data_IF_514723646794
#
_entry.id   IF_514723646794
#
_cell.length_a   1.000
_cell.length_b   1.000
_cell.length_c   1.000
_cell.angle_alpha   90.00
_cell.angle_beta   90.00
_cell.angle_gamma   90.00
#
_symmetry.space_group_name_H-M   'P 1'
#
loop_
_entity.id
_entity.type
_entity.pdbx_description
1 polymer ?
#
# COMPACT_ATOMS: atom_id res chain seq x y z
N UNK A 1 -1.06 47.61 -73.63
CA UNK A 1 -1.50 48.56 -72.77
C UNK A 1 -3.18 47.50 -71.79
N UNK A 2 -2.92 47.70 -70.28
CA UNK A 2 -4.00 47.15 -69.32
C UNK A 2 -4.50 46.02 -69.64
N UNK A 3 -5.06 45.27 -68.58
CA UNK A 3 -4.83 45.25 -67.33
C UNK A 3 -6.10 43.48 -67.01
N UNK A 4 -4.90 42.83 -65.87
CA UNK A 4 -5.80 42.94 -64.61
C UNK A 4 -7.26 43.05 -64.02
N UNK A 5 -8.35 41.71 -63.67
CA UNK A 5 -7.90 40.69 -62.18
C UNK A 5 -8.47 39.74 -62.79
N UNK A 6 -8.76 38.94 -62.46
CA UNK A 6 -8.50 37.76 -61.15
C UNK A 6 -10.53 37.63 -60.90
N UNK A 7 -10.19 36.57 -60.88
CA UNK A 7 -11.48 35.92 -59.77
C UNK A 7 -11.36 34.51 -59.96
N UNK A 8 -10.01 34.23 -58.93
CA UNK A 8 -10.52 32.36 -58.49
C UNK A 8 -11.35 32.16 -57.57
N UNK A 9 -12.39 31.43 -57.75
CA UNK A 9 -13.45 30.83 -56.56
C UNK A 9 -13.66 29.32 -56.97
N UNK A 10 -13.42 28.70 -55.47
CA UNK A 10 -14.41 27.82 -55.27
C UNK A 10 -13.68 25.94 -55.51
N UNK A 11 -12.99 25.29 -55.02
CA UNK A 11 -13.09 24.35 -54.01
C UNK A 11 -11.91 23.90 -53.75
N UNK A 12 -11.55 24.36 -52.32
CA UNK A 12 -11.09 23.78 -50.65
C UNK A 12 -11.73 22.32 -50.57
N UNK A 13 -12.02 20.97 -50.84
CA UNK A 13 -12.30 20.35 -49.94
C UNK A 13 -11.23 19.01 -49.98
N UNK A 14 -10.63 18.80 -49.08
CA UNK A 14 -9.76 17.62 -48.76
C UNK A 14 -9.09 17.22 -47.47
N UNK A 15 -9.63 17.91 -46.18
CA UNK A 15 -8.80 18.25 -45.13
C UNK A 15 -9.11 17.43 -43.96
N UNK A 16 -8.88 16.50 -43.69
CA UNK A 16 -8.37 15.31 -42.19
C UNK A 16 -10.22 14.20 -42.14
N UNK A 17 -10.16 12.96 -42.66
CA UNK A 17 -10.89 11.80 -42.44
C UNK A 17 -9.07 10.89 -42.27
N UNK A 18 -9.10 10.46 -41.26
CA UNK A 18 -7.90 9.97 -41.13
C UNK A 18 -6.85 9.62 -39.70
N UNK A 19 -7.79 10.63 -38.70
CA UNK A 19 -6.49 10.50 -37.31
C UNK A 19 -7.95 9.32 -36.04
N UNK A 20 -9.44 9.50 -36.49
CA UNK A 20 -10.18 8.91 -35.03
C UNK A 20 -10.27 7.05 -35.32
N UNK A 21 -9.74 6.50 -36.49
CA UNK A 21 -9.94 5.18 -35.88
C UNK A 21 -8.65 4.47 -35.19
N UNK A 22 -7.71 4.81 -35.36
CA UNK A 22 -6.56 4.20 -34.53
C UNK A 22 -6.49 4.04 -33.03
N UNK A 23 -7.38 4.87 -32.34
CA UNK A 23 -7.43 5.36 -31.03
C UNK A 23 -8.36 4.59 -30.41
N UNK A 24 -9.36 3.85 -31.09
CA UNK A 24 -10.29 3.60 -30.33
C UNK A 24 -10.16 1.95 -30.57
N UNK A 25 -9.72 1.02 -31.22
CA UNK A 25 -9.15 0.05 -31.44
C UNK A 25 -7.63 0.18 -30.46
N UNK A 26 -7.49 0.89 -29.98
CA UNK A 26 -5.95 0.53 -28.94
C UNK A 26 -6.33 0.47 -27.47
N UNK A 27 -7.58 1.28 -27.48
CA UNK A 27 -7.59 1.09 -25.93
C UNK A 27 -9.20 0.25 -25.98
N UNK A 28 -9.47 -0.44 -26.59
CA UNK A 28 -10.74 -2.35 -26.53
C UNK A 28 -9.43 -2.86 -25.99
N UNK A 29 -8.30 -3.15 -26.93
CA UNK A 29 -7.00 -4.20 -26.94
C UNK A 29 -6.18 -3.56 -25.20
N UNK A 30 -5.88 -3.01 -24.97
CA UNK A 30 -5.61 -2.10 -23.48
C UNK A 30 -6.64 -2.40 -22.61
N UNK A 31 -8.12 -2.56 -22.82
CA UNK A 31 -9.14 -3.20 -21.67
C UNK A 31 -9.20 -4.52 -21.54
N UNK A 32 -8.69 -5.08 -22.65
CA UNK A 32 -8.79 -6.66 -22.97
C UNK A 32 -7.63 -6.95 -22.28
N UNK A 33 -6.46 -6.81 -22.30
CA UNK A 33 -5.08 -6.91 -21.11
C UNK A 33 -5.03 -6.56 -20.08
N UNK A 34 -5.85 -5.78 -19.70
CA UNK A 34 -6.26 -6.14 -18.39
C UNK A 34 -7.09 -7.04 -18.14
N UNK A 35 -6.76 -8.55 -17.83
CA UNK A 35 -6.91 -9.20 -16.61
C UNK A 35 -7.39 -8.47 -15.58
N UNK A 36 -8.34 -8.99 -14.65
CA UNK A 36 -8.56 -8.09 -13.64
C UNK A 36 -7.18 -9.01 -12.47
N UNK A 37 -6.00 -8.37 -12.12
CA UNK A 37 -5.64 -8.55 -10.91
C UNK A 37 -6.11 -10.01 -10.12
N UNK A 38 -5.34 -10.98 -10.74
CA UNK A 38 -6.38 -12.08 -9.75
C UNK A 38 -5.29 -11.50 -8.73
N UNK A 39 -5.95 -11.47 -7.71
CA UNK A 39 -5.44 -11.05 -6.13
C UNK A 39 -4.48 -12.62 -5.84
N UNK A 40 -3.34 -12.96 -6.33
CA UNK A 40 -3.20 -14.12 -5.64
C UNK A 40 -2.82 -13.65 -4.14
N UNK A 41 -3.86 -14.53 -3.38
CA UNK A 41 -3.34 -14.97 -2.27
C UNK A 41 -1.80 -15.25 -1.79
N UNK A 42 -0.84 -14.74 -1.38
CA UNK A 42 0.41 -15.74 -0.71
C UNK A 42 -0.62 -16.89 -0.30
N UNK A 43 -0.54 -17.86 -0.81
CA UNK A 43 -0.65 -19.35 0.31
C UNK A 43 0.98 -19.17 0.35
N UNK A 44 0.99 -19.98 1.20
CA UNK A 44 2.18 -20.65 2.35
C UNK A 44 3.39 -19.99 1.71
N UNK A 45 3.88 -19.15 2.29
CA UNK A 45 5.13 -18.52 2.38
C UNK A 45 5.30 -18.82 4.37
N UNK A 46 5.65 -19.33 4.33
CA UNK A 46 6.08 -19.59 6.02
C UNK A 46 7.04 -18.36 6.18
N UNK A 47 6.38 -17.46 6.77
CA UNK A 47 6.74 -16.69 7.34
C UNK A 47 6.08 -16.70 8.95
N UNK A 48 6.70 -16.42 10.10
CA UNK A 48 5.86 -16.94 11.62
C UNK A 48 4.77 -16.32 11.53
N UNK A 49 3.36 -16.66 10.66
CA UNK A 49 1.63 -15.76 10.68
C UNK A 49 1.49 -16.15 12.14
N UNK A 50 1.20 -14.98 13.06
CA UNK A 50 0.88 -14.92 14.37
C UNK A 50 -0.44 -14.71 13.99
N UNK A 51 -1.72 -15.66 14.29
CA UNK A 51 -2.99 -16.36 13.58
C UNK A 51 -3.48 -16.23 14.85
N UNK A 52 -4.34 -15.14 15.13
CA UNK A 52 -5.17 -15.24 16.24
C UNK A 52 -6.49 -15.76 15.77
N UNK A 53 -7.15 -17.16 16.24
CA UNK A 53 -8.27 -17.27 16.21
C UNK A 53 -9.32 -16.95 17.43
N UNK A 54 -10.54 -16.58 17.57
CA UNK A 54 -11.30 -16.10 18.60
C UNK A 54 -12.70 -16.71 17.96
N UNK A 55 -13.71 -17.15 19.00
CA UNK A 55 -15.22 -17.24 18.69
C UNK A 55 -16.02 -16.05 19.12
N UNK A 56 -16.96 -15.51 18.21
CA UNK A 56 -17.87 -14.51 18.43
C UNK A 56 -18.90 -15.16 18.77
N UNK A 57 -19.82 -14.34 20.24
CA UNK A 57 -20.72 -15.33 20.13
C UNK A 57 -22.06 -14.07 19.03
N UNK A 58 -22.21 -15.00 18.42
CA UNK A 58 -23.40 -14.99 17.03
C UNK A 58 -24.50 -15.13 16.89
N UNK A 59 -25.53 -15.03 16.72
CA UNK A 59 -27.21 -15.20 16.74
C UNK A 59 -27.49 -16.40 15.51
N UNK A 60 -26.04 -16.88 15.44
CA UNK A 60 -26.09 -18.33 14.34
C UNK A 60 -25.71 -19.36 14.40
N UNK A 61 -24.51 -19.20 15.56
CA UNK A 61 -23.80 -20.18 16.23
C UNK A 61 -22.07 -19.42 16.65
N UNK A 62 -21.83 -20.20 17.26
CA UNK A 62 -19.94 -19.14 17.19
C UNK A 62 -19.40 -18.89 15.87
N UNK A 63 -19.40 -18.31 15.89
CA UNK A 63 -18.48 -17.54 14.71
C UNK A 63 -16.96 -17.18 15.03
N UNK A 64 -16.27 -17.96 13.72
CA UNK A 64 -14.86 -18.30 13.98
C UNK A 64 -14.54 -17.18 13.57
N UNK A 65 -13.31 -16.05 14.35
CA UNK A 65 -13.05 -14.80 13.67
C UNK A 65 -11.45 -15.31 13.54
N UNK A 66 -10.90 -15.07 12.40
CA UNK A 66 -9.24 -15.29 11.86
C UNK A 66 -8.84 -14.34 11.80
N UNK A 67 -7.64 -13.99 12.30
CA UNK A 67 -6.66 -12.57 12.30
C UNK A 67 -5.72 -13.33 11.65
N UNK A 68 -4.78 -13.02 10.61
CA UNK A 68 -3.70 -13.34 9.83
C UNK A 68 -2.91 -11.55 9.98
N UNK A 69 -1.85 -11.57 10.46
CA UNK A 69 -0.92 -10.79 10.43
C UNK A 69 -0.18 -10.62 9.26
N UNK A 70 -0.34 -9.53 8.36
CA UNK A 70 0.17 -9.23 6.93
C UNK A 70 0.52 -7.88 7.64
N UNK A 71 2.16 -7.84 7.73
CA UNK A 71 2.72 -6.99 7.96
C UNK A 71 2.61 -6.03 9.05
N UNK A 72 2.16 -4.48 8.96
CA UNK A 72 1.74 -3.87 9.85
C UNK A 72 -0.21 -3.85 10.62
N UNK A 73 -0.53 -4.96 9.73
CA UNK A 73 -2.27 -4.67 9.50
C UNK A 73 -2.26 -6.12 10.11
N UNK A 74 -3.46 -6.50 10.50
CA UNK A 74 -4.05 -7.59 10.15
C UNK A 74 -5.47 -8.03 9.39
N UNK A 75 -5.05 -9.08 8.84
CA UNK A 75 -6.18 -9.23 7.56
C UNK A 75 -7.24 -10.03 8.67
N UNK A 76 -8.47 -9.61 8.19
CA UNK A 76 -9.85 -10.31 9.12
C UNK A 76 -10.59 -10.87 7.96
N UNK A 77 -10.87 -12.53 8.56
CA UNK A 77 -11.73 -13.26 8.41
C UNK A 77 -12.46 -13.56 9.03
N UNK A 78 -13.90 -13.83 8.97
CA UNK A 78 -14.67 -14.31 9.44
C UNK A 78 -15.18 -15.64 8.94
N UNK A 79 -15.30 -16.73 9.48
CA UNK A 79 -15.65 -18.11 8.69
C UNK A 79 -15.32 -18.61 7.75
N UNK A 80 -13.83 -18.03 7.29
CA UNK A 80 -13.07 -18.40 5.93
C UNK A 80 -13.59 -16.48 5.17
N UNK A 81 -14.14 -16.07 5.57
CA UNK A 81 -14.52 -14.77 4.38
C UNK A 81 -13.66 -13.86 4.52
N UNK A 82 -13.10 -13.03 3.72
CA UNK A 82 -12.02 -12.30 4.03
C UNK A 82 -13.30 -10.58 4.20
N UNK A 83 -13.29 -10.08 5.44
CA UNK A 83 -13.72 -8.49 6.33
C UNK A 83 -13.24 -7.40 5.77
N UNK A 84 -11.87 -7.74 5.55
CA UNK A 84 -10.84 -6.05 5.75
C UNK A 84 -9.48 -5.92 6.56
N UNK A 85 -8.89 -5.51 6.18
CA UNK A 85 -8.15 -5.36 7.56
C UNK A 85 -8.15 -4.12 8.36
N UNK A 86 -7.28 -4.54 9.55
CA UNK A 86 -7.20 -3.78 10.60
C UNK A 86 -6.10 -3.32 11.02
N UNK A 87 -5.30 -1.77 11.02
CA UNK A 87 -4.38 -1.64 11.12
C UNK A 87 -4.40 -0.03 12.63
N UNK A 88 -3.17 -0.19 13.27
CA UNK A 88 -3.47 1.15 13.85
C UNK A 88 -2.98 2.30 13.41
N UNK A 89 -3.85 3.61 13.60
CA UNK A 89 -3.84 5.05 13.50
C UNK A 89 -3.89 5.63 15.07
N UNK A 90 -2.22 6.02 15.45
CA UNK A 90 -1.96 6.69 16.91
C UNK A 90 -2.75 5.29 17.55
N UNK A 91 -3.44 6.18 18.68
CA UNK A 91 -4.02 4.94 19.92
C UNK A 91 -5.13 4.44 19.27
N UNK A 92 -5.96 4.62 18.11
CA UNK A 92 -6.94 4.01 17.38
C UNK A 92 -6.73 2.91 16.64
N UNK A 93 -7.41 1.87 16.43
CA UNK A 93 -7.22 0.54 15.52
C UNK A 93 -8.41 1.10 14.34
N UNK A 94 -8.14 1.63 12.65
CA UNK A 94 -8.96 1.28 12.23
C UNK A 94 -8.88 0.28 11.57
N UNK A 95 -10.77 -0.06 10.61
CA UNK A 95 -10.72 -0.40 9.81
C UNK A 95 -10.70 -0.37 8.17
N UNK A 96 -10.07 -0.85 7.23
CA UNK A 96 -10.33 -0.85 6.05
C UNK A 96 -11.12 -2.25 5.19
N UNK A 97 -12.82 -1.67 5.09
CA UNK A 97 -13.43 -2.53 5.10
C UNK A 97 -14.93 -2.04 5.45
N UNK A 98 -16.35 -1.47 5.29
CA UNK A 98 -17.23 -1.87 5.34
C UNK A 98 -17.97 -2.68 6.15
N UNK A 99 -18.09 -4.52 5.87
CA UNK A 99 -18.12 -5.48 6.93
C UNK A 99 -17.46 -5.64 8.29
N UNK A 100 -16.27 -4.98 8.35
CA UNK A 100 -15.35 -5.00 9.46
C UNK A 100 -15.28 -3.97 10.20
N UNK A 101 -16.23 -2.83 9.99
CA UNK A 101 -16.60 -1.72 10.68
C UNK A 101 -17.43 -2.57 12.27
N UNK A 102 -18.65 -3.16 12.43
CA UNK A 102 -18.78 -3.92 13.39
C UNK A 102 -18.41 -4.93 14.25
N UNK A 103 -17.47 -5.19 13.64
CA UNK A 103 -16.18 -5.90 14.62
C UNK A 103 -14.75 -5.39 15.32
N UNK A 104 -14.95 -3.76 14.91
CA UNK A 104 -13.45 -3.42 15.20
C UNK A 104 -13.29 -3.30 16.83
N UNK A 105 -14.15 -2.87 17.19
CA UNK A 105 -14.05 -2.58 19.32
C UNK A 105 -13.74 -4.09 19.41
N UNK A 106 -14.58 -5.07 19.10
CA UNK A 106 -14.08 -6.76 19.73
C UNK A 106 -12.63 -6.79 19.41
N UNK A 107 -12.70 -6.94 18.31
CA UNK A 107 -11.12 -7.29 17.96
C UNK A 107 -10.02 -6.44 18.06
N UNK A 108 -10.02 -5.26 18.48
CA UNK A 108 -9.01 -4.16 18.73
C UNK A 108 -9.09 -4.20 20.56
N UNK A 109 -9.82 -5.34 21.35
CA UNK A 109 -9.65 -5.26 22.78
C UNK A 109 -8.81 -6.78 22.78
N UNK A 110 -8.61 -7.30 21.61
CA UNK A 110 -7.65 -9.14 21.73
C UNK A 110 -6.38 -8.94 20.54
N UNK A 111 -6.44 -7.52 20.18
CA UNK A 111 -4.87 -7.27 19.61
C UNK A 111 -4.12 -6.74 20.33
N UNK A 112 -2.58 -7.32 20.27
CA UNK A 112 -1.82 -7.08 21.22
C UNK A 112 -1.82 -5.41 20.69
N UNK A 113 -1.02 -4.45 22.24
CA UNK A 113 -0.79 -2.90 21.91
C UNK A 113 0.22 -2.92 20.67
N UNK A 114 0.13 -2.13 19.19
CA UNK A 114 1.05 -2.30 17.81
C UNK A 114 1.46 -0.85 18.64
N UNK A 115 2.18 -0.62 19.74
CA UNK A 115 3.25 0.51 19.82
C UNK A 115 4.85 -0.35 20.13
N UNK A 116 4.64 -2.08 19.89
CA UNK A 116 5.68 -2.83 20.31
C UNK A 116 7.10 -2.25 19.39
N UNK A 117 8.37 -1.93 19.46
CA UNK A 117 9.31 -1.86 18.83
C UNK A 117 9.35 -3.26 17.78
N UNK A 118 8.94 -3.90 18.16
CA UNK A 118 9.34 -5.62 17.69
C UNK A 118 7.88 -5.79 16.56
N UNK A 119 6.92 -4.57 16.70
CA UNK A 119 6.11 -5.03 15.59
C UNK A 119 6.05 -3.71 14.43
N UNK A 120 7.11 -2.12 14.46
CA UNK A 120 7.36 -1.64 13.94
C UNK A 120 8.48 -1.67 12.46
N UNK A 121 9.47 -2.48 12.46
CA UNK A 121 9.99 -2.95 11.07
C UNK A 121 8.55 -3.59 10.30
N UNK A 122 7.38 -4.81 10.98
CA UNK A 122 6.58 -5.38 10.39
C UNK A 122 5.73 -4.14 9.87
N UNK A 123 5.74 -3.28 10.55
CA UNK A 123 4.44 -2.35 9.87
C UNK A 123 5.03 -1.40 8.58
N UNK A 124 6.55 -1.02 8.93
CA UNK A 124 6.70 -0.71 7.77
C UNK A 124 7.03 -1.21 6.68
N UNK A 125 7.30 -2.32 6.64
CA UNK A 125 7.61 -3.81 5.51
C UNK A 125 6.14 -4.14 5.00
N UNK A 126 5.03 -3.85 5.47
CA UNK A 126 3.32 -4.24 5.44
C UNK A 126 2.97 -3.05 4.62
N UNK A 127 3.32 -1.79 4.84
CA UNK A 127 2.84 0.03 4.24
C UNK A 127 3.46 0.01 3.09
N UNK A 128 5.01 -0.02 2.99
CA UNK A 128 6.08 0.32 2.08
C UNK A 128 6.17 -0.60 0.98
N UNK A 129 5.74 -1.22 0.24
CA UNK A 129 6.52 -2.30 -0.65
C UNK A 129 8.00 -1.68 -1.18
N UNK A 130 8.25 -0.29 -0.93
CA UNK A 130 9.58 -0.25 -1.58
C UNK A 130 10.74 -0.97 -0.43
N UNK A 131 10.13 -0.79 0.61
CA UNK A 131 11.04 -1.48 1.73
C UNK A 131 11.32 -3.41 1.66
N UNK A 132 12.32 -3.54 1.31
CA UNK A 132 12.80 -5.11 1.15
C UNK A 132 13.07 -5.07 2.11
N UNK A 133 13.46 -5.16 3.55
CA UNK A 133 13.64 -5.39 4.73
C UNK A 133 13.54 -4.40 5.86
N UNK A 134 13.48 -4.38 6.71
CA UNK A 134 13.67 -3.77 8.06
C UNK A 134 14.07 -4.59 9.30
N UNK A 135 15.10 -3.99 9.88
CA UNK A 135 15.22 -4.91 11.05
C UNK A 135 16.54 -4.33 12.04
N UNK A 136 16.07 -4.39 13.20
CA UNK A 136 16.40 -3.68 14.60
C UNK A 136 18.09 -4.22 14.35
N UNK A 137 18.78 -3.47 14.83
CA UNK A 137 20.09 -3.36 14.82
C UNK A 137 20.78 -2.85 16.61
N UNK A 138 20.01 -2.02 16.95
CA UNK A 138 20.32 -1.91 18.27
C UNK A 138 18.69 -1.65 18.97
N UNK A 139 18.52 -1.66 20.01
CA UNK A 139 17.20 -0.78 20.85
C UNK A 139 16.51 0.29 20.34
N UNK A 140 17.78 1.30 19.91
CA UNK A 140 17.63 2.84 19.07
C UNK A 140 17.80 2.79 17.33
N UNK A 141 17.95 1.58 17.27
CA UNK A 141 17.99 2.31 15.72
C UNK A 141 17.45 0.81 14.92
N UNK A 142 16.87 1.19 14.41
CA UNK A 142 16.09 0.69 12.82
C UNK A 142 16.57 0.46 11.75
N UNK A 143 17.09 -0.56 10.57
CA UNK A 143 17.49 -0.35 9.32
C UNK A 143 16.34 -0.99 8.83
N UNK A 144 16.28 0.29 7.53
CA UNK A 144 15.55 -0.33 6.47
C UNK A 144 16.30 0.00 4.90
N UNK A 145 15.69 -1.48 4.68
CA UNK A 145 16.48 -1.63 3.16
C UNK A 145 15.75 -1.52 2.03
N UNK A 146 15.70 -0.39 1.30
CA UNK A 146 14.91 -0.30 -0.04
C UNK A 146 15.40 -1.09 -1.36
N UNK A 147 14.18 -1.34 -2.25
CA UNK A 147 14.58 -1.98 -3.62
C UNK A 147 15.70 -0.85 -3.93
N UNK A 148 16.42 -1.33 -5.00
CA UNK A 148 17.80 -0.34 -6.09
C UNK A 148 17.07 0.32 -6.59
N UNK A 149 15.82 0.08 -6.93
CA UNK A 149 14.87 1.21 -8.07
C UNK A 149 14.29 2.58 -7.73
N UNK A 150 14.35 2.16 -5.93
CA UNK A 150 13.71 3.17 -5.33
C UNK A 150 14.65 4.52 -4.92
N UNK A 151 14.23 5.64 -5.26
CA UNK A 151 14.24 6.91 -5.12
C UNK A 151 14.62 7.30 -3.33
N UNK A 152 15.70 7.42 -3.23
CA UNK A 152 15.97 7.24 -1.44
C UNK A 152 15.35 8.57 -1.07
N UNK A 153 16.32 9.99 -1.73
CA UNK A 153 15.59 11.38 -1.23
C UNK A 153 14.12 11.13 -1.40
N UNK A 154 13.10 10.95 -2.22
CA UNK A 154 11.69 11.12 -2.00
C UNK A 154 11.31 10.48 -1.23
N UNK A 155 11.88 8.94 -1.10
CA UNK A 155 11.43 8.11 -0.39
C UNK A 155 11.23 8.57 1.22
N UNK A 156 12.70 8.91 1.51
CA UNK A 156 12.96 9.48 2.93
C UNK A 156 12.34 11.08 3.57
N UNK A 157 12.01 11.47 2.37
CA UNK A 157 11.30 12.60 2.46
C UNK A 157 9.75 12.06 2.99
N UNK A 158 9.05 11.63 2.31
CA UNK A 158 7.96 10.85 2.38
C UNK A 158 7.72 10.24 3.55
N UNK A 159 8.49 9.15 3.76
CA UNK A 159 8.44 8.28 5.33
C UNK A 159 8.97 9.54 6.55
N UNK A 160 9.74 10.60 6.32
CA UNK A 160 10.04 11.73 7.69
C UNK A 160 8.33 11.92 7.70
N UNK A 161 7.38 12.83 6.78
CA UNK A 161 6.41 12.94 6.74
C UNK A 161 5.21 12.43 7.49
N UNK A 162 5.31 11.18 7.18
CA UNK A 162 4.05 9.84 7.54
C UNK A 162 4.42 9.27 8.72
N UNK A 163 5.72 9.22 9.21
CA UNK A 163 6.23 8.53 10.38
C UNK A 163 5.37 9.43 11.68
N UNK A 164 5.02 10.03 12.18
CA UNK A 164 4.09 10.48 13.20
C UNK A 164 2.59 10.01 12.94
N UNK A 165 2.18 9.73 12.05
CA UNK A 165 0.89 8.87 11.59
C UNK A 165 1.12 7.45 12.22
N UNK A 166 1.68 6.92 11.85
CA UNK A 166 2.78 5.40 11.53
C UNK A 166 2.47 4.86 13.20
N UNK A 167 3.26 5.49 14.06
CA UNK A 167 3.26 5.55 15.03
C UNK A 167 3.67 6.37 15.84
N UNK A 168 3.84 6.07 17.28
CA UNK A 168 3.61 7.39 18.49
C UNK A 168 4.57 6.41 18.98
N UNK A 169 5.70 7.17 19.23
CA UNK A 169 6.84 6.42 19.63
C UNK A 169 6.94 7.63 21.08
N UNK A 170 7.53 6.90 22.47
CA UNK A 170 7.55 7.73 23.33
C UNK A 170 8.94 7.79 24.01
N UNK A 171 9.63 6.97 23.14
CA UNK A 171 11.67 6.71 22.55
C UNK A 171 11.84 7.39 21.73
N UNK A 172 13.20 7.75 21.66
CA UNK A 172 14.30 8.00 20.80
C UNK A 172 14.74 6.45 19.55
N UNK A 173 14.30 7.22 18.44
CA UNK A 173 14.62 6.19 17.53
C UNK A 173 15.52 6.81 16.36
N UNK A 174 16.28 5.98 15.66
CA UNK A 174 16.80 6.35 14.48
C UNK A 174 16.80 5.37 13.82
N UNK A 175 15.99 5.67 12.47
CA UNK A 175 15.38 5.19 11.18
C UNK A 175 17.14 4.99 10.32
N UNK A 176 17.76 4.23 9.89
CA UNK A 176 19.05 4.14 9.08
C UNK A 176 18.67 3.75 7.63
N UNK A 177 18.32 4.37 6.69
CA UNK A 177 17.49 3.71 5.50
C UNK A 177 18.58 4.26 4.16
N UNK A 178 18.59 3.05 3.95
CA UNK A 178 19.94 2.46 2.89
C UNK A 178 19.15 1.75 1.24
N UNK A 179 19.79 1.76 0.26
CA UNK A 179 19.53 0.60 -0.84
C UNK A 179 19.91 -0.39 -0.79
N UNK A 180 19.53 -1.58 -1.02
CA UNK A 180 20.31 -2.85 -1.08
C UNK A 180 21.13 -3.04 -2.09
N UNK A 181 22.60 -3.13 -1.46
CA UNK A 181 23.76 -3.58 -2.15
C UNK A 181 24.70 -1.81 -2.00
N UNK A 182 24.10 -0.75 -1.39
CA UNK A 182 24.69 0.22 -1.24
C UNK A 182 25.13 0.81 -0.17
N UNK A 183 26.39 1.19 0.04
CA UNK A 183 27.08 1.82 1.47
C UNK A 183 26.23 2.93 1.55
N UNK A 184 25.87 4.24 0.51
CA UNK A 184 25.03 5.21 1.24
C UNK A 184 23.50 5.76 1.95
N UNK A 185 23.26 5.67 3.19
CA UNK A 185 22.31 5.93 3.74
C UNK A 185 22.05 7.29 4.46
N UNK A 186 20.64 6.99 4.71
CA UNK A 186 19.99 8.39 5.14
C UNK A 186 19.33 8.35 6.74
N UNK A 187 19.96 9.38 7.73
CA UNK A 187 19.42 9.11 9.27
C UNK A 187 18.40 9.82 9.35
N UNK A 188 16.89 9.19 9.83
CA UNK A 188 15.88 10.00 10.30
C UNK A 188 15.76 9.89 11.40
N UNK A 189 15.59 10.50 12.27
CA UNK A 189 15.61 11.00 13.53
C UNK A 189 13.95 10.89 14.11
N UNK A 190 13.53 10.29 14.97
CA UNK A 190 12.10 10.19 15.32
C UNK A 190 12.09 10.17 16.71
N UNK A 191 11.34 11.36 17.36
CA UNK A 191 11.52 12.27 18.37
C UNK A 191 13.00 13.01 18.88
#
# INVERSE_FOLDING_TARGET
MNGFLSKRDIKTAEIFIGGTLVVTLSWIIFKRLRKPKTVLYPGEIGIDLERYKFSLPSKQGDASLKLERVGGSFAVRLQGKYLGRVFKRGNDWVAKGKALKPYLSVIAQHLPNPGSRNSFNDILAGVYPEIKTASWKTPETLEVVLNQDTDIEIFTTFLKDELPNLVEFDEYLELLVKKDGDGYFISIPVN
#
